data_IF_245099483086
#
_entry.id   IF_245099483086
#
_cell.length_a   1.000
_cell.length_b   1.000
_cell.length_c   1.000
_cell.angle_alpha   90.00
_cell.angle_beta   90.00
_cell.angle_gamma   90.00
#
_symmetry.space_group_name_H-M   'P 1'
#
loop_
_entity.id
_entity.type
_entity.pdbx_description
1 polymer ?
#
# COMPACT_ATOMS: atom_id res chain seq x y z
N UNK A 1 73.54 42.31 -23.01
CA UNK A 1 72.98 41.00 -22.66
C UNK A 1 71.26 41.60 -22.23
N UNK A 2 70.51 40.84 -23.08
CA UNK A 2 68.87 41.47 -22.94
C UNK A 2 68.43 40.33 -22.02
N UNK A 3 67.82 40.35 -20.89
CA UNK A 3 67.10 39.82 -20.67
C UNK A 3 65.37 39.80 -21.20
N UNK A 4 65.19 38.47 -21.20
CA UNK A 4 63.70 38.09 -21.62
C UNK A 4 62.67 37.64 -20.70
N UNK A 5 61.80 38.32 -19.97
CA UNK A 5 61.18 37.44 -18.25
C UNK A 5 60.32 36.69 -19.18
N UNK A 6 60.36 35.66 -18.26
CA UNK A 6 59.03 34.71 -18.71
C UNK A 6 57.94 34.68 -18.45
N UNK A 7 56.85 34.86 -19.52
CA UNK A 7 55.58 35.39 -19.66
C UNK A 7 54.93 34.21 -19.19
N UNK A 8 54.32 33.75 -18.17
CA UNK A 8 53.37 33.05 -17.02
C UNK A 8 51.96 33.17 -17.86
N UNK A 9 51.54 32.34 -19.01
CA UNK A 9 50.72 32.62 -19.00
C UNK A 9 49.44 31.70 -18.09
N UNK A 10 48.89 32.54 -17.43
CA UNK A 10 47.67 31.88 -16.82
C UNK A 10 46.49 32.18 -17.44
N UNK A 11 46.53 31.30 -18.00
CA UNK A 11 44.96 30.62 -18.80
C UNK A 11 43.94 30.66 -17.38
N UNK A 12 42.93 31.29 -17.72
CA UNK A 12 41.59 31.50 -16.86
C UNK A 12 40.82 30.42 -17.18
N UNK A 13 40.91 29.37 -16.58
CA UNK A 13 40.23 28.22 -16.79
C UNK A 13 38.93 28.18 -16.50
N UNK A 14 37.94 28.69 -17.17
CA UNK A 14 36.60 28.12 -17.59
C UNK A 14 36.24 26.94 -17.77
N UNK A 15 36.17 26.03 -16.70
CA UNK A 15 35.34 24.54 -17.01
C UNK A 15 34.01 24.64 -17.14
N UNK A 16 33.87 23.80 -18.16
CA UNK A 16 32.23 23.83 -18.52
C UNK A 16 31.78 22.35 -17.60
N UNK A 17 30.49 23.05 -17.39
CA UNK A 17 29.76 21.88 -15.83
C UNK A 17 29.74 20.30 -16.50
N UNK A 18 30.45 20.11 -17.73
CA UNK A 18 30.79 19.08 -18.54
C UNK A 18 32.10 17.95 -18.20
N UNK A 19 33.01 19.48 -17.94
CA UNK A 19 34.24 19.41 -17.47
C UNK A 19 34.31 18.75 -16.24
N UNK A 20 33.83 19.11 -15.16
CA UNK A 20 33.52 18.98 -14.35
C UNK A 20 33.12 18.05 -13.45
N UNK A 21 31.70 17.16 -14.07
CA UNK A 21 31.47 16.01 -14.11
C UNK A 21 32.49 15.04 -14.85
N UNK A 22 32.95 15.07 -15.61
CA UNK A 22 34.25 14.28 -16.37
C UNK A 22 35.56 14.09 -15.48
N UNK A 23 35.94 15.02 -14.84
CA UNK A 23 37.18 15.06 -13.79
C UNK A 23 36.31 14.60 -12.47
N UNK A 24 35.16 14.65 -12.24
CA UNK A 24 34.41 13.52 -10.97
C UNK A 24 34.54 12.56 -11.48
N UNK A 25 34.24 11.77 -13.03
CA UNK A 25 33.99 10.76 -13.13
C UNK A 25 35.27 9.78 -13.29
N UNK A 26 36.58 10.41 -12.97
CA UNK A 26 37.51 10.01 -13.16
C UNK A 26 38.40 9.59 -11.68
N UNK A 27 37.42 9.93 -10.62
CA UNK A 27 37.82 9.37 -9.29
C UNK A 27 36.98 8.18 -8.71
N UNK A 28 37.35 7.12 -8.59
CA UNK A 28 36.66 5.92 -7.59
C UNK A 28 36.02 6.35 -6.92
N UNK A 29 36.31 7.12 -5.58
CA UNK A 29 35.73 7.39 -4.92
C UNK A 29 34.27 8.35 -5.00
N UNK A 30 34.23 8.66 -6.12
CA UNK A 30 32.96 9.45 -6.70
C UNK A 30 31.63 8.92 -7.44
N UNK A 31 32.42 7.95 -7.97
CA UNK A 31 31.64 6.61 -8.45
C UNK A 31 30.84 5.81 -7.55
N UNK A 32 31.23 5.05 -6.49
CA UNK A 32 30.67 4.38 -5.40
C UNK A 32 29.56 5.49 -4.49
N UNK A 33 29.95 7.06 -4.89
CA UNK A 33 28.64 7.29 -3.97
C UNK A 33 27.65 7.97 -4.87
N UNK A 34 28.01 8.12 -6.49
CA UNK A 34 27.19 7.91 -7.31
C UNK A 34 26.26 6.97 -7.39
N UNK A 35 26.60 5.84 -7.26
CA UNK A 35 25.78 4.35 -7.01
C UNK A 35 25.37 4.57 -5.64
N UNK A 36 25.36 4.51 -4.82
CA UNK A 36 24.04 4.68 -3.42
C UNK A 36 23.51 5.51 -3.93
N UNK A 37 23.91 6.62 -4.20
CA UNK A 37 22.83 7.29 -4.60
C UNK A 37 21.93 7.39 -5.67
N UNK A 38 22.01 6.51 -6.62
CA UNK A 38 21.57 6.15 -7.45
C UNK A 38 20.42 4.97 -7.44
N UNK A 39 21.03 4.20 -6.75
CA UNK A 39 20.09 3.27 -5.73
C UNK A 39 18.83 3.97 -4.78
N UNK A 40 19.60 4.93 -4.10
CA UNK A 40 18.25 5.38 -3.10
C UNK A 40 17.37 6.04 -3.54
N UNK A 41 17.82 6.80 -5.43
CA UNK A 41 17.06 8.00 -5.48
C UNK A 41 16.10 6.67 -6.22
N UNK A 42 16.34 5.69 -7.06
CA UNK A 42 15.97 4.62 -7.77
C UNK A 42 14.44 4.36 -6.73
N UNK A 43 15.21 3.69 -4.91
CA UNK A 43 14.17 3.35 -4.28
C UNK A 43 13.22 4.61 -3.49
N UNK A 44 13.65 5.60 -4.06
CA UNK A 44 12.69 6.89 -3.64
C UNK A 44 12.02 6.83 -4.91
N UNK A 45 12.16 6.85 -5.56
CA UNK A 45 11.13 6.85 -6.91
C UNK A 45 9.99 5.57 -6.89
N UNK A 46 10.59 4.51 -6.55
CA UNK A 46 9.91 3.73 -6.51
C UNK A 46 8.77 3.35 -5.36
N UNK A 47 9.40 3.95 -4.57
CA UNK A 47 8.52 4.10 -2.49
C UNK A 47 7.22 4.92 -3.09
N UNK A 48 7.26 6.22 -3.76
CA UNK A 48 6.64 6.81 -4.23
C UNK A 48 5.64 6.23 -5.42
N UNK A 49 6.13 5.51 -6.35
CA UNK A 49 5.12 4.94 -7.61
C UNK A 49 4.48 4.02 -6.44
N UNK A 50 4.85 3.17 -5.64
CA UNK A 50 3.92 2.23 -5.31
C UNK A 50 2.84 2.84 -4.26
N UNK A 51 3.01 4.21 -3.86
CA UNK A 51 2.44 4.83 -2.92
C UNK A 51 1.02 5.20 -4.05
N UNK A 52 1.47 5.95 -5.20
CA UNK A 52 0.22 6.15 -6.02
C UNK A 52 -0.27 5.19 -6.82
N UNK A 53 0.42 4.19 -6.88
CA UNK A 53 -0.09 3.20 -7.37
C UNK A 53 -1.36 2.17 -6.93
N UNK A 54 -0.49 2.42 -5.07
CA UNK A 54 -1.80 1.94 -4.37
C UNK A 54 -3.17 2.42 -4.19
N UNK A 55 -2.96 4.09 -3.99
CA UNK A 55 -4.15 4.81 -4.22
C UNK A 55 -4.83 5.02 -5.30
N UNK A 56 -4.37 4.87 -6.85
CA UNK A 56 -5.08 3.87 -7.84
C UNK A 56 -5.86 2.93 -7.75
N UNK A 57 -5.16 1.91 -7.49
CA UNK A 57 -5.87 0.47 -7.36
C UNK A 57 -6.84 0.83 -6.65
N UNK A 58 -6.78 1.27 -5.20
CA UNK A 58 -7.87 1.81 -4.59
C UNK A 58 -9.28 2.16 -4.89
N UNK A 59 -8.43 3.27 -5.87
CA UNK A 59 -9.95 3.98 -6.59
C UNK A 59 -10.34 3.37 -7.71
N UNK A 60 -9.75 2.36 -8.59
CA UNK A 60 -10.40 1.75 -9.51
C UNK A 60 -10.61 0.68 -9.88
N UNK A 61 -9.96 -0.21 -8.81
CA UNK A 61 -10.50 -1.63 -8.84
C UNK A 61 -10.34 -1.99 -7.22
N UNK A 62 -11.20 -1.36 -6.19
CA UNK A 62 -11.76 -1.64 -5.45
C UNK A 62 -13.50 -1.14 -5.37
N UNK A 63 -14.47 -1.95 -5.14
CA UNK A 63 -15.98 -1.28 -5.35
C UNK A 63 -16.33 -1.96 -3.88
N UNK A 64 -17.19 -0.82 -3.05
CA UNK A 64 -17.68 -0.96 -2.05
C UNK A 64 -19.22 -1.29 -2.25
N UNK A 65 -19.74 -2.48 -1.79
CA UNK A 65 -20.83 -2.74 -1.49
C UNK A 65 -21.47 -3.01 -0.48
N UNK A 66 -22.32 -1.84 -0.20
CA UNK A 66 -23.26 -1.47 1.25
C UNK A 66 -24.22 -2.38 0.85
N UNK A 67 -25.07 -3.18 2.20
CA UNK A 67 -26.13 -3.43 1.90
C UNK A 67 -26.81 -3.17 3.40
N UNK A 68 -28.01 -2.41 3.17
CA UNK A 68 -29.07 -1.70 4.11
C UNK A 68 -29.45 -3.26 5.00
N UNK A 69 -29.19 -2.67 6.23
CA UNK A 69 -29.92 -3.80 7.54
C UNK A 69 -31.64 -3.92 7.16
N UNK A 70 -32.46 -3.04 6.92
CA UNK A 70 -33.81 -3.10 6.60
C UNK A 70 -33.79 -3.79 5.04
N UNK A 71 -33.15 -4.80 4.31
CA UNK A 71 -33.12 -5.05 2.99
C UNK A 71 -33.65 -6.54 3.73
N UNK A 72 -34.25 -7.79 3.49
CA UNK A 72 -34.45 -8.90 3.47
C UNK A 72 -33.01 -9.79 3.04
N UNK A 73 -32.60 -9.28 2.00
CA UNK A 73 -30.85 -9.67 1.22
C UNK A 73 -29.72 -9.72 2.52
N UNK A 74 -30.13 -9.00 3.85
CA UNK A 74 -28.93 -9.09 4.59
C UNK A 74 -28.86 -10.50 5.43
N UNK A 75 -29.75 -10.96 5.65
CA UNK A 75 -29.64 -11.90 6.89
C UNK A 75 -29.13 -13.16 5.85
N UNK A 76 -29.79 -13.32 4.89
CA UNK A 76 -29.21 -14.58 3.81
C UNK A 76 -27.35 -14.15 3.54
N UNK A 77 -27.08 -12.77 3.27
CA UNK A 77 -25.53 -12.68 3.43
C UNK A 77 -24.92 -12.80 4.06
N UNK A 78 -25.48 -12.82 5.35
CA UNK A 78 -24.55 -13.30 6.53
C UNK A 78 -24.68 -14.36 6.89
N UNK A 79 -25.15 -15.06 6.62
CA UNK A 79 -25.33 -16.89 6.50
C UNK A 79 -24.36 -17.17 5.77
N UNK A 80 -24.06 -16.48 4.63
CA UNK A 80 -23.65 -17.19 3.40
C UNK A 80 -21.83 -17.34 3.66
N UNK A 81 -21.47 -15.44 4.47
CA UNK A 81 -20.49 -14.89 5.57
C UNK A 81 -20.46 -15.99 6.33
N UNK A 82 -21.33 -16.49 7.40
CA UNK A 82 -20.17 -17.59 8.59
C UNK A 82 -20.34 -18.98 7.40
N UNK A 83 -20.76 -19.36 6.69
CA UNK A 83 -20.46 -20.55 5.79
C UNK A 83 -19.25 -20.99 5.37
N UNK A 84 -19.08 -19.58 4.56
CA UNK A 84 -17.82 -19.32 4.06
C UNK A 84 -16.65 -19.33 4.73
N UNK A 85 -16.74 -18.39 5.93
CA UNK A 85 -15.62 -17.88 6.65
C UNK A 85 -14.61 -18.84 7.40
N UNK A 86 -14.00 -19.20 7.12
CA UNK A 86 -13.27 -20.83 8.25
C UNK A 86 -12.85 -19.74 8.96
N UNK A 87 -12.17 -18.70 9.04
CA UNK A 87 -11.74 -18.10 10.33
C UNK A 87 -11.97 -16.55 10.95
N UNK A 88 -13.46 -16.69 11.15
CA UNK A 88 -14.20 -15.97 11.99
C UNK A 88 -13.41 -15.99 13.23
N UNK A 89 -12.93 -14.72 14.47
CA UNK A 89 -12.63 -14.45 15.18
C UNK A 89 -13.85 -14.32 15.88
N UNK A 90 -14.90 -13.14 15.87
CA UNK A 90 -16.05 -12.51 16.20
C UNK A 90 -17.13 -12.90 15.92
N UNK A 91 -18.08 -13.34 16.93
CA UNK A 91 -19.01 -13.77 16.25
C UNK A 91 -20.02 -13.29 17.41
N UNK A 92 -21.10 -13.00 16.69
CA UNK A 92 -22.63 -13.33 17.14
C UNK A 92 -23.69 -14.35 17.59
N UNK A 93 -24.49 -14.09 18.23
CA UNK A 93 -25.16 -14.81 18.39
C UNK A 93 -26.87 -14.69 18.23
N UNK A 94 -27.88 -15.43 17.12
CA UNK A 94 -28.71 -15.16 16.58
C UNK A 94 -29.78 -16.38 17.41
N UNK A 95 -30.78 -15.66 18.10
CA UNK A 95 -31.32 -16.52 19.10
C UNK A 95 -32.60 -16.26 18.17
N UNK A 96 -33.28 -17.98 18.00
CA UNK A 96 -34.86 -17.86 17.48
C UNK A 96 -35.41 -18.52 18.14
N UNK A 97 -36.79 -18.11 18.75
CA UNK A 97 -37.63 -18.84 19.82
C UNK A 97 -38.66 -18.73 19.17
N UNK A 98 -38.90 -19.84 18.63
CA UNK A 98 -40.33 -20.17 17.91
C UNK A 98 -41.48 -20.70 19.21
N UNK A 99 -42.52 -20.57 19.71
CA UNK A 99 -43.62 -21.11 20.44
C UNK A 99 -44.61 -20.73 19.78
N UNK A 100 -45.59 -22.41 19.79
CA UNK A 100 -46.64 -22.43 18.82
C UNK A 100 -47.21 -22.17 20.03
N UNK A 101 -48.47 -21.36 19.31
CA UNK A 101 -49.82 -20.82 20.53
C UNK A 101 -50.42 -22.16 20.88
N UNK A 102 -50.39 -23.64 20.41
CA UNK A 102 -51.67 -24.61 20.57
C UNK A 102 -50.31 -25.50 21.89
N UNK A 103 -50.17 -24.97 22.39
CA UNK A 103 -49.98 -26.08 23.60
C UNK A 103 -48.37 -27.12 23.25
N UNK A 104 -47.48 -26.86 22.08
CA UNK A 104 -46.56 -27.18 21.85
C UNK A 104 -45.47 -26.93 22.50
N UNK A 105 -44.29 -27.88 22.45
CA UNK A 105 -43.29 -27.69 22.83
C UNK A 105 -42.40 -26.09 22.38
N UNK A 106 -41.58 -25.70 22.75
CA UNK A 106 -41.12 -24.41 22.58
C UNK A 106 -39.68 -24.59 21.46
N UNK A 107 -39.46 -24.17 20.78
CA UNK A 107 -38.08 -24.65 19.73
C UNK A 107 -37.39 -23.40 19.57
N UNK A 108 -35.97 -23.84 20.16
CA UNK A 108 -34.99 -22.94 20.06
C UNK A 108 -33.90 -23.08 18.81
N UNK A 109 -33.30 -22.31 18.76
CA UNK A 109 -32.23 -22.93 17.88
C UNK A 109 -31.34 -21.17 17.55
N UNK A 110 -30.33 -21.51 17.61
CA UNK A 110 -28.86 -20.31 17.64
C UNK A 110 -28.34 -20.63 16.19
N UNK A 111 -28.04 -19.24 15.62
CA UNK A 111 -27.11 -18.91 14.84
C UNK A 111 -26.01 -18.42 15.12
N UNK A 112 -24.86 -18.39 14.32
CA UNK A 112 -23.56 -17.84 14.51
C UNK A 112 -23.14 -16.68 13.09
N UNK A 113 -23.57 -15.78 13.38
CA UNK A 113 -23.20 -14.59 12.73
C UNK A 113 -21.84 -13.93 13.17
N UNK A 114 -21.21 -13.36 11.82
CA UNK A 114 -19.82 -12.17 12.13
C UNK A 114 -20.41 -11.25 13.23
N UNK A 115 -19.82 -10.90 14.13
CA UNK A 115 -20.35 -9.97 14.81
C UNK A 115 -20.11 -8.63 14.20
N UNK A 116 -20.31 -7.34 14.96
CA UNK A 116 -20.27 -5.93 14.28
C UNK A 116 -18.91 -5.60 14.37
N UNK A 117 -18.19 -5.03 13.13
CA UNK A 117 -16.90 -4.53 12.96
C UNK A 117 -16.40 -5.08 11.45
N UNK A 118 -14.88 -4.92 10.97
CA UNK A 118 -14.34 -5.36 10.39
C UNK A 118 -13.75 -6.62 10.15
N UNK A 119 -13.99 -7.38 9.27
CA UNK A 119 -13.94 -9.06 9.05
C UNK A 119 -13.10 -9.26 7.79
N UNK A 120 -12.07 -10.14 7.31
CA UNK A 120 -11.24 -10.68 6.58
C UNK A 120 -11.34 -11.41 6.19
N UNK A 121 -12.00 -11.98 5.14
CA UNK A 121 -12.27 -13.18 4.33
C UNK A 121 -11.40 -13.21 3.34
N UNK A 122 -10.81 -14.49 3.10
CA UNK A 122 -9.97 -14.87 2.04
C UNK A 122 -10.26 -16.26 1.21
#
# INVERSE_FOLDING_TARGET
MRWHPPYINVRKVRMTVTEYLSQLGTNPYFGAGFGLFGVGAAAAALRKGMQWGMVLFRRHYMITLEVPCRDKSYQWLLQWITRHARHTQHLSVETTFQQPEAGGSARTSFDFIPSVGTHFFA
#
